data_IF_966858469607
#
_entry.id   IF_966858469607
#
_cell.length_a   1.000
_cell.length_b   1.000
_cell.length_c   1.000
_cell.angle_alpha   90.00
_cell.angle_beta   90.00
_cell.angle_gamma   90.00
#
_symmetry.space_group_name_H-M   'P 1'
#
loop_
_entity.id
_entity.type
_entity.pdbx_description
1 polymer ?
#
# COMPACT_ATOMS: atom_id res chain seq x y z
N UNK A 1 22.21 3.33 -0.58
CA UNK A 1 21.10 3.16 0.52
C UNK A 1 19.58 3.02 -0.41
N UNK A 2 18.80 3.44 -0.93
CA UNK A 2 17.89 3.08 -1.33
C UNK A 2 17.11 2.03 -2.97
N UNK A 3 18.62 1.45 -3.82
CA UNK A 3 18.62 1.06 -5.02
C UNK A 3 17.51 -0.28 -4.98
N UNK A 4 17.58 -1.12 -3.77
CA UNK A 4 17.16 -2.09 -4.04
C UNK A 4 15.24 -2.18 -3.66
N UNK A 5 14.94 -0.96 -3.31
CA UNK A 5 13.57 -0.57 -2.51
C UNK A 5 13.14 0.15 -3.58
N UNK A 6 13.12 0.46 -4.83
CA UNK A 6 13.33 0.95 -6.06
C UNK A 6 12.56 0.00 -7.34
N UNK A 7 13.94 -0.93 -7.37
CA UNK A 7 13.65 -2.26 -8.09
C UNK A 7 12.26 -3.15 -7.10
N UNK A 8 11.84 -2.99 -6.03
CA UNK A 8 10.99 -3.58 -5.26
C UNK A 8 9.75 -2.92 -5.54
N UNK A 9 9.32 -1.93 -5.91
CA UNK A 9 8.35 -1.24 -6.11
C UNK A 9 8.59 -0.22 -7.46
N UNK A 10 8.53 -0.74 -8.41
CA UNK A 10 8.54 -0.19 -9.93
C UNK A 10 7.12 0.75 -10.68
N UNK A 11 6.46 1.77 -9.56
CA UNK A 11 5.64 1.96 -9.45
C UNK A 11 5.82 2.94 -7.92
N UNK A 12 4.76 4.02 -8.41
CA UNK A 12 4.51 4.82 -7.30
C UNK A 12 3.65 4.47 -6.00
N UNK A 13 4.58 4.45 -4.85
CA UNK A 13 4.06 4.41 -3.65
C UNK A 13 2.18 4.54 -3.23
N UNK A 14 1.64 4.72 -4.16
CA UNK A 14 0.32 5.25 -3.92
C UNK A 14 -0.75 3.96 -4.37
N UNK A 15 -1.87 4.31 -3.20
CA UNK A 15 -3.26 2.72 -2.92
C UNK A 15 -3.99 3.18 -2.86
N UNK A 16 -5.18 3.21 -3.42
CA UNK A 16 -6.52 3.54 -2.46
C UNK A 16 -7.41 2.23 -1.57
N UNK A 17 -6.60 2.29 -1.14
CA UNK A 17 -6.99 1.14 0.23
C UNK A 17 -8.85 1.42 0.06
N UNK A 18 -9.58 1.87 0.27
CA UNK A 18 -11.09 2.58 1.08
C UNK A 18 -11.27 3.29 -0.39
N UNK A 19 -12.80 2.67 -0.93
CA UNK A 19 -13.73 3.79 -1.57
C UNK A 19 -15.30 3.21 -1.08
N UNK A 20 -15.46 4.54 -1.09
CA UNK A 20 -17.05 5.28 -0.35
C UNK A 20 -17.91 5.86 -1.51
N UNK A 21 -18.97 5.48 -1.64
CA UNK A 21 -19.84 6.23 -2.69
C UNK A 21 -21.36 6.05 -2.81
N UNK A 22 -22.37 6.82 -2.89
CA UNK A 22 -24.06 6.87 -3.22
C UNK A 22 -23.57 5.61 -4.15
N UNK A 23 -24.53 4.79 -4.17
CA UNK A 23 -24.89 3.81 -5.60
C UNK A 23 -25.57 4.90 -5.98
N UNK A 24 -25.64 4.90 -7.17
CA UNK A 24 -26.26 6.02 -8.17
C UNK A 24 -27.88 5.74 -8.47
N UNK A 25 -28.03 4.67 -8.43
CA UNK A 25 -29.55 4.07 -8.66
C UNK A 25 -30.51 4.35 -7.38
N UNK A 26 -30.00 3.75 -6.27
CA UNK A 26 -31.07 3.25 -4.89
C UNK A 26 -30.13 4.29 -3.89
N UNK A 27 -29.45 5.20 -3.83
CA UNK A 27 -28.74 6.09 -3.62
C UNK A 27 -28.37 5.56 -2.16
N UNK A 28 -28.04 3.98 -1.96
CA UNK A 28 -27.86 3.07 -0.75
C UNK A 28 -25.63 3.74 -0.76
N UNK A 29 -25.24 3.42 0.75
CA UNK A 29 -24.19 3.68 1.07
C UNK A 29 -23.28 2.55 0.29
N UNK A 30 -22.63 2.32 -0.37
CA UNK A 30 -21.64 1.21 -0.44
C UNK A 30 -19.94 1.56 -0.01
N UNK A 31 -19.28 0.56 0.39
CA UNK A 31 -17.75 0.56 1.01
C UNK A 31 -17.12 -0.20 -0.02
N UNK A 32 -16.19 -0.48 -0.61
CA UNK A 32 -15.19 -1.20 -0.97
C UNK A 32 -13.82 -1.11 -0.37
N UNK A 33 -13.01 -2.12 -0.18
CA UNK A 33 -11.51 -2.06 0.25
C UNK A 33 -10.79 -2.86 -0.81
N UNK A 34 -9.74 -2.50 -1.02
CA UNK A 34 -9.07 -3.22 -1.50
C UNK A 34 -7.35 -3.95 -0.96
N UNK A 35 -6.98 -5.12 -0.30
CA UNK A 35 -5.90 -5.42 0.23
C UNK A 35 -4.53 -4.37 -0.36
N UNK A 36 -3.56 -4.67 0.47
CA UNK A 36 -2.64 -3.56 0.36
C UNK A 36 -1.91 -4.28 -1.06
N UNK A 37 -1.54 -3.84 -2.10
CA UNK A 37 -0.64 -5.05 -3.15
C UNK A 37 0.48 -5.58 -2.59
N UNK A 38 0.76 -6.02 -3.36
CA UNK A 38 2.29 -7.28 -2.91
C UNK A 38 3.53 -6.82 -2.80
N UNK A 39 3.79 -5.87 -3.63
CA UNK A 39 4.95 -5.31 -3.94
C UNK A 39 5.01 -4.31 -3.14
N UNK A 40 4.20 -3.85 -2.51
CA UNK A 40 4.00 -3.05 -1.18
C UNK A 40 4.24 -3.18 0.37
N UNK A 41 3.91 -4.47 0.30
CA UNK A 41 4.15 -5.15 1.80
C UNK A 41 5.43 -5.52 1.35
N UNK A 42 6.23 -5.77 0.37
CA UNK A 42 7.39 -6.53 0.27
C UNK A 42 8.84 -5.42 0.72
N UNK A 43 8.15 -4.18 0.53
CA UNK A 43 9.08 -2.39 0.64
C UNK A 43 8.67 -2.47 2.04
N UNK A 44 7.33 -2.74 2.66
CA UNK A 44 7.06 -2.07 3.77
C UNK A 44 7.87 -2.70 4.49
N UNK A 45 8.06 -4.57 4.32
CA UNK A 45 8.74 -5.64 5.06
C UNK A 45 10.35 -5.18 5.02
N UNK A 46 10.75 -4.74 3.77
CA UNK A 46 12.09 -4.72 3.96
C UNK A 46 12.72 -3.47 4.62
N UNK A 47 11.83 -2.60 4.63
CA UNK A 47 12.02 -0.98 5.11
C UNK A 47 12.24 -1.18 6.70
N UNK A 48 10.95 -2.15 7.32
CA UNK A 48 10.91 -2.30 8.68
C UNK A 48 12.18 -3.08 9.38
N UNK A 49 12.77 -3.87 8.83
CA UNK A 49 14.03 -5.11 8.62
C UNK A 49 15.07 -3.81 8.87
N UNK A 50 15.39 -3.24 7.93
CA UNK A 50 16.91 -1.76 7.93
C UNK A 50 16.24 -0.93 9.02
N UNK A 51 15.36 -0.68 9.48
CA UNK A 51 15.12 0.74 10.49
C UNK A 51 15.13 -0.32 11.72
N UNK A 52 15.02 -1.18 12.18
CA UNK A 52 15.40 -1.93 13.44
C UNK A 52 16.61 -2.37 13.75
N UNK A 53 17.31 -2.68 12.37
CA UNK A 53 19.00 -3.34 12.40
C UNK A 53 19.44 -2.40 12.52
N UNK A 54 19.15 -1.21 12.41
CA UNK A 54 19.54 0.27 12.68
C UNK A 54 19.25 1.26 14.05
N UNK A 55 18.93 0.20 14.62
CA UNK A 55 18.80 1.01 16.42
C UNK A 55 19.49 -0.42 17.23
N UNK A 56 20.20 -1.41 16.70
CA UNK A 56 20.88 -2.14 17.42
C UNK A 56 22.62 -1.77 17.12
#
# INVERSE_FOLDING_TARGET
FTRNLLELIGRQALHAETLRFRQPTTGKPLAFTAPLPEDMKLVLEKIRTVMTASQS
#
